data_IF_304938901879
#
_entry.id   IF_304938901879
#
_cell.length_a   1.000
_cell.length_b   1.000
_cell.length_c   1.000
_cell.angle_alpha   90.00
_cell.angle_beta   90.00
_cell.angle_gamma   90.00
#
_symmetry.space_group_name_H-M   'P 1'
#
loop_
_entity.id
_entity.type
_entity.pdbx_description
1 polymer ?
#
# COMPACT_ATOMS: atom_id res chain seq x y z
N UNK A 1 -7.27 3.52 -19.12
CA UNK A 1 -7.16 2.23 -18.56
C UNK A 1 -8.23 2.12 -17.25
N UNK A 2 -8.90 0.83 -17.86
CA UNK A 2 -10.03 0.56 -17.18
C UNK A 2 -9.73 0.26 -15.50
N UNK A 3 -8.19 0.14 -15.35
CA UNK A 3 -8.14 -0.21 -13.70
C UNK A 3 -7.06 0.74 -12.94
N UNK A 4 -7.30 0.74 -11.93
CA UNK A 4 -5.80 1.54 -11.56
C UNK A 4 -5.39 0.92 -10.19
N UNK A 5 -3.88 0.62 -11.10
CA UNK A 5 -3.02 -0.44 -9.75
C UNK A 5 -2.80 0.41 -8.51
N UNK A 6 -3.08 -0.09 -7.48
CA UNK A 6 -2.27 0.51 -6.14
C UNK A 6 -1.60 -0.74 -5.17
N UNK A 7 -0.74 -0.01 -4.64
CA UNK A 7 0.53 -0.62 -3.83
C UNK A 7 -0.24 -0.61 -2.49
N UNK A 8 -0.44 -1.28 -1.00
CA UNK A 8 -0.16 -1.48 -0.51
C UNK A 8 0.69 -0.21 0.55
N UNK A 9 1.75 -0.66 0.02
CA UNK A 9 2.62 0.39 0.89
C UNK A 9 1.94 1.99 0.53
N UNK A 10 1.83 2.12 -0.81
CA UNK A 10 1.27 4.08 -0.67
C UNK A 10 0.11 3.99 0.17
N UNK A 11 -0.65 3.35 0.42
CA UNK A 11 -1.64 3.01 1.15
C UNK A 11 -1.72 3.68 2.84
N UNK A 12 -0.08 3.19 2.86
CA UNK A 12 0.19 3.21 4.59
C UNK A 12 1.58 4.44 4.43
N UNK A 13 2.14 4.26 3.70
CA UNK A 13 3.80 5.29 3.44
C UNK A 13 3.46 6.66 2.95
N UNK A 14 2.36 6.52 2.19
CA UNK A 14 2.19 8.23 1.54
C UNK A 14 0.62 8.07 0.90
N UNK A 15 -0.10 8.21 2.02
CA UNK A 15 -1.76 7.55 2.63
C UNK A 15 -2.14 8.96 1.35
N UNK A 16 -2.20 10.08 1.63
CA UNK A 16 -3.22 11.37 1.10
C UNK A 16 -2.64 11.25 -0.33
N UNK A 17 -1.19 10.95 -0.85
CA UNK A 17 -1.10 11.20 -2.50
C UNK A 17 -1.91 9.96 -2.76
N UNK A 18 -1.81 8.85 -2.31
CA UNK A 18 -2.85 7.69 -2.68
C UNK A 18 -4.16 7.69 -2.79
N UNK A 19 -4.96 8.13 -1.86
CA UNK A 19 -5.93 8.83 -1.96
C UNK A 19 -6.53 9.82 -3.21
N UNK A 20 -5.52 10.69 -3.15
CA UNK A 20 -5.88 11.47 -4.09
C UNK A 20 -5.47 10.98 -5.30
N UNK A 21 -4.99 10.35 -6.04
CA UNK A 21 -4.92 9.58 -7.03
C UNK A 21 -5.95 8.40 -7.47
N UNK A 22 -6.48 7.82 -5.87
CA UNK A 22 -7.91 7.08 -6.40
C UNK A 22 -9.05 8.00 -6.33
N UNK A 23 -9.02 9.04 -6.17
CA UNK A 23 -10.24 10.21 -6.10
C UNK A 23 -9.68 10.58 -7.82
N UNK A 24 -8.52 10.92 -8.64
CA UNK A 24 -8.36 11.65 -9.85
C UNK A 24 -9.08 9.75 -10.68
N UNK A 25 -9.10 8.80 -10.15
CA UNK A 25 -8.86 8.06 -11.05
C UNK A 25 -10.86 7.51 -11.08
N UNK A 26 -10.91 7.71 -9.88
CA UNK A 26 -13.26 7.92 -9.77
C UNK A 26 -13.43 8.78 -10.46
N UNK A 27 -13.43 10.19 -10.39
CA UNK A 27 -13.62 11.37 -11.14
C UNK A 27 -13.52 11.53 -12.72
N UNK A 28 -12.15 10.43 -13.20
CA UNK A 28 -12.00 10.21 -14.84
C UNK A 28 -13.32 9.37 -15.27
N UNK A 29 -13.99 8.39 -14.08
CA UNK A 29 -15.10 8.26 -14.60
C UNK A 29 -16.37 8.75 -13.74
N UNK A 30 -16.55 9.76 -14.11
CA UNK A 30 -17.65 10.18 -13.73
C UNK A 30 -18.12 10.60 -12.39
N UNK A 31 -17.60 10.40 -11.46
CA UNK A 31 -17.60 10.31 -9.58
C UNK A 31 -17.80 11.95 -9.70
N UNK A 32 -18.21 12.45 -9.40
CA UNK A 32 -18.88 14.09 -8.87
C UNK A 32 -18.36 14.05 -7.48
N UNK A 33 -17.22 14.60 -6.99
CA UNK A 33 -17.22 14.93 -5.28
C UNK A 33 -18.50 16.10 -4.58
N UNK A 34 -18.63 15.41 -3.71
CA UNK A 34 -19.87 16.55 -3.39
C UNK A 34 -19.52 17.19 -1.85
N UNK A 35 -17.89 17.03 -1.66
CA UNK A 35 -17.32 18.25 -1.16
C UNK A 35 -15.80 18.38 -1.57
N UNK A 36 -15.02 19.54 -1.06
CA UNK A 36 -13.75 20.06 -1.78
C UNK A 36 -12.82 18.57 -1.49
N UNK A 37 -11.71 18.51 -3.02
CA UNK A 37 -10.85 17.94 -2.82
C UNK A 37 -10.34 16.93 -1.31
N UNK A 38 -10.00 17.81 -0.56
CA UNK A 38 -8.97 17.83 0.88
C UNK A 38 -10.40 17.56 1.59
N UNK A 39 -11.50 17.74 2.01
CA UNK A 39 -12.29 17.16 2.46
C UNK A 39 -12.23 15.72 2.39
N UNK A 40 -12.78 15.69 1.30
CA UNK A 40 -12.86 13.90 0.89
C UNK A 40 -11.66 13.13 1.27
N UNK A 41 -10.50 13.86 1.40
CA UNK A 41 -9.10 12.61 1.74
C UNK A 41 -9.20 12.96 2.89
N UNK A 42 -9.93 13.89 3.75
CA UNK A 42 -9.50 13.65 5.40
C UNK A 42 -10.62 13.51 5.76
N UNK A 43 -11.71 13.24 5.16
CA UNK A 43 -13.08 12.30 5.57
C UNK A 43 -12.79 10.42 5.37
N UNK A 44 -11.82 10.34 3.81
CA UNK A 44 -11.88 8.84 4.08
C UNK A 44 -10.54 8.20 4.99
N UNK A 45 -9.56 9.18 4.80
CA UNK A 45 -8.75 9.43 6.16
C UNK A 45 -9.18 8.78 7.53
N UNK A 46 -9.90 9.67 8.15
CA UNK A 46 -11.07 9.29 9.17
C UNK A 46 -11.47 8.39 9.50
N UNK A 47 -11.59 7.60 8.34
CA UNK A 47 -13.01 6.25 8.17
C UNK A 47 -11.83 4.95 8.22
N UNK A 48 -10.49 5.30 8.17
CA UNK A 48 -9.56 4.86 8.28
C UNK A 48 -9.03 4.15 9.82
N UNK A 49 -10.08 3.32 10.21
CA UNK A 49 -9.69 3.72 11.94
C UNK A 49 -9.52 1.67 12.27
N UNK A 50 -8.17 1.04 11.92
CA UNK A 50 -7.98 -0.20 12.67
C UNK A 50 -8.21 -0.56 13.93
N UNK A 51 -8.50 0.32 14.77
CA UNK A 51 -8.49 -0.16 16.50
C UNK A 51 -10.33 -0.69 16.01
N UNK A 52 -11.24 -0.37 15.29
CA UNK A 52 -12.40 -0.72 15.23
C UNK A 52 -12.60 -1.76 14.42
N UNK A 53 -11.48 -2.60 14.25
CA UNK A 53 -11.42 -4.14 13.40
C UNK A 53 -10.79 -5.06 14.17
N UNK A 54 -11.55 -6.27 14.44
CA UNK A 54 -11.59 -7.28 15.12
C UNK A 54 -10.45 -8.19 14.23
N UNK A 55 -10.06 -7.87 13.29
CA UNK A 55 -9.09 -8.93 12.25
C UNK A 55 -7.85 -7.90 12.04
N UNK A 56 -7.65 -6.71 12.61
CA UNK A 56 -6.39 -5.74 12.61
C UNK A 56 -5.10 -6.33 13.13
N UNK A 57 -4.22 -6.60 12.57
CA UNK A 57 -2.71 -7.00 13.45
C UNK A 57 -1.92 -5.59 13.45
N UNK A 58 -1.28 -5.51 13.03
CA UNK A 58 -0.27 -3.95 12.92
C UNK A 58 -0.59 -3.41 11.27
N UNK A 59 -0.65 -3.72 10.67
CA UNK A 59 -0.89 -2.53 9.21
C UNK A 59 0.65 -2.13 8.84
N UNK A 60 1.44 -2.81 8.99
CA UNK A 60 3.02 -1.96 8.39
C UNK A 60 3.05 -2.72 7.11
N UNK A 61 3.84 -2.30 6.73
CA UNK A 61 4.80 -2.94 5.39
C UNK A 61 6.36 -3.26 6.21
N UNK A 62 7.07 -4.60 5.62
CA UNK A 62 7.99 -4.82 6.11
C UNK A 62 8.54 -5.81 7.37
N UNK A 63 7.29 -5.73 7.73
CA UNK A 63 6.86 -6.94 9.53
C UNK A 63 7.50 -7.99 9.22
N UNK A 64 8.38 -8.52 8.33
CA UNK A 64 8.84 -9.97 7.38
C UNK A 64 10.34 -9.95 8.31
N UNK A 65 10.84 -8.72 8.00
CA UNK A 65 12.28 -8.73 8.47
C UNK A 65 12.54 -9.12 9.76
N UNK A 66 11.07 -9.19 11.00
CA UNK A 66 11.22 -9.62 12.09
C UNK A 66 11.01 -10.58 12.79
N UNK A 67 10.59 -11.95 11.45
CA UNK A 67 10.23 -12.93 11.63
C UNK A 67 10.79 -13.91 10.49
N UNK A 68 11.70 -13.27 9.40
CA UNK A 68 11.96 -14.44 8.59
C UNK A 68 13.94 -14.38 8.94
N UNK A 69 14.25 -15.94 9.49
CA UNK A 69 15.32 -16.22 9.48
C UNK A 69 16.24 -15.76 7.92
N UNK A 70 17.88 -16.11 8.66
CA UNK A 70 18.78 -16.16 7.17
C UNK A 70 18.25 -17.32 6.42
N UNK A 71 18.08 -18.46 6.87
CA UNK A 71 17.36 -19.55 5.93
C UNK A 71 16.21 -19.08 5.30
N UNK A 72 15.46 -18.44 6.08
CA UNK A 72 13.87 -18.31 5.10
C UNK A 72 14.29 -17.29 4.49
N UNK A 73 15.34 -16.15 4.00
CA UNK A 73 15.82 -15.65 3.46
C UNK A 73 16.25 -15.90 2.19
N UNK A 74 17.59 -16.90 2.74
CA UNK A 74 18.19 -17.37 1.66
C UNK A 74 16.98 -18.67 0.40
N UNK A 75 16.46 -19.35 0.71
CA UNK A 75 15.18 -19.88 0.42
C UNK A 75 13.97 -18.88 -0.43
N UNK A 76 13.70 -17.99 0.34
CA UNK A 76 13.17 -16.82 -0.50
C UNK A 76 13.57 -16.45 -1.92
N UNK A 77 15.07 -16.09 -1.68
CA UNK A 77 15.76 -15.55 -2.80
C UNK A 77 15.86 -16.71 -3.81
N UNK A 78 16.24 -17.93 -3.65
CA UNK A 78 16.44 -19.14 -4.85
C UNK A 78 15.39 -18.98 -5.48
N UNK A 79 14.32 -18.86 -4.75
CA UNK A 79 12.77 -19.28 -5.19
C UNK A 79 12.29 -17.92 -6.40
N UNK A 80 12.12 -16.85 -5.45
CA UNK A 80 11.63 -15.98 -6.18
C UNK A 80 12.74 -14.47 -7.17
N UNK A 81 14.38 -15.22 -6.69
CA UNK A 81 14.92 -14.44 -7.87
C UNK A 81 15.09 -12.84 -7.04
N UNK A 82 15.08 -12.11 -8.46
CA UNK A 82 15.42 -10.30 -8.42
C UNK A 82 13.47 -10.04 -8.07
N UNK A 83 12.59 -10.60 -7.59
CA UNK A 83 11.47 -10.47 -8.03
C UNK A 83 11.11 -9.14 -6.59
N UNK A 84 11.79 -9.34 -5.76
CA UNK A 84 11.02 -7.88 -4.39
C UNK A 84 11.91 -6.74 -5.89
N UNK A 85 13.17 -6.61 -6.25
CA UNK A 85 13.85 -5.30 -6.88
C UNK A 85 12.95 -5.10 -8.14
N UNK A 86 12.52 -6.04 -9.02
CA UNK A 86 11.71 -5.91 -10.36
C UNK A 86 10.81 -4.88 -9.75
N UNK A 87 9.42 -5.60 -8.73
CA UNK A 87 8.75 -4.76 -8.32
C UNK A 87 8.68 -3.79 -7.39
N UNK A 88 9.98 -3.26 -7.19
CA UNK A 88 10.24 -2.57 -6.31
C UNK A 88 10.52 -2.45 -5.24
N UNK A 89 9.83 -3.34 -4.32
CA UNK A 89 9.97 -3.39 -2.83
C UNK A 89 11.32 -3.50 -2.49
N UNK A 90 12.48 -3.73 -2.95
CA UNK A 90 13.82 -3.52 -2.63
C UNK A 90 14.65 -2.99 -3.34
N UNK A 91 15.63 -2.24 -3.19
CA UNK A 91 16.33 -1.80 -4.25
C UNK A 91 17.69 -3.22 -4.29
N UNK A 92 17.92 -3.79 -3.72
CA UNK A 92 18.86 -4.72 -4.46
C UNK A 92 18.57 -5.84 -3.28
N UNK A 93 19.43 -6.90 -3.38
CA UNK A 93 19.42 -8.52 -2.77
C UNK A 93 20.36 -8.32 -1.67
N UNK A 94 20.50 -7.12 -1.11
CA UNK A 94 20.95 -6.91 0.58
C UNK A 94 20.05 -6.45 1.51
N UNK A 95 18.50 -7.16 0.63
CA UNK A 95 17.67 -6.93 2.16
C UNK A 95 17.26 -8.44 3.35
#
# INVERSE_FOLDING_TARGET
PEILPLRFEDLILDRSAALNRLLDFLESRGLRLAVSRSRAVAALEAGIAPRKSGTFRKGQPGEWREHFSETNKARFKAVAGDLLVRLGYERSDDW
#
